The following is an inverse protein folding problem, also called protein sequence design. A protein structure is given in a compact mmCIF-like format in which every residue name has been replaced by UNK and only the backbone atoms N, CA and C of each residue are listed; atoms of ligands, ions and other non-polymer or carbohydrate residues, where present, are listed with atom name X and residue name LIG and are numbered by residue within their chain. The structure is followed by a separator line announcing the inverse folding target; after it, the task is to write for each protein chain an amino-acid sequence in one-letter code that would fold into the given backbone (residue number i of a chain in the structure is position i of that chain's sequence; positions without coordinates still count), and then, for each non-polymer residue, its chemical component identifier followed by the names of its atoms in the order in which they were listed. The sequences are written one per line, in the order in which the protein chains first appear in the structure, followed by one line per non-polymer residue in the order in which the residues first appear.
data_IF_407853874010
#
_entry.id   IF_407853874010
#
_cell.length_a   1.000
_cell.length_b   1.000
_cell.length_c   1.000
_cell.angle_alpha   90.00
_cell.angle_beta   90.00
_cell.angle_gamma   90.00
#
_symmetry.space_group_name_H-M   'P 1'
#
loop_
_entity.id
_entity.type
_entity.pdbx_description
1 polymer ?
#
# COMPACT_ATOMS: atom_id res chain seq x y z
N UNK A 1 -15.47 4.27 3.49
CA UNK A 1 -14.38 4.66 2.86
C UNK A 1 -13.12 3.89 3.03
N UNK A 2 -12.75 3.49 2.16
CA UNK A 2 -11.30 2.77 1.74
C UNK A 2 -9.98 2.55 2.32
N UNK A 3 -10.05 4.10 3.06
CA UNK A 3 -8.88 4.63 3.37
C UNK A 3 -8.84 5.00 4.85
N UNK A 4 -8.21 5.02 5.95
CA UNK A 4 -8.42 4.80 7.38
C UNK A 4 -6.76 5.53 7.85
N UNK A 5 -6.32 6.95 7.96
CA UNK A 5 -5.12 7.02 8.51
C UNK A 5 -4.69 6.59 9.92
N UNK A 6 -3.84 6.13 9.98
CA UNK A 6 -3.27 5.70 11.29
C UNK A 6 -3.68 4.45 11.70
N UNK A 7 -1.96 3.55 11.65
CA UNK A 7 -2.34 2.00 12.17
C UNK A 7 -1.58 1.56 13.33
N UNK A 8 -2.21 0.08 14.10
CA UNK A 8 -1.73 -0.46 14.70
C UNK A 8 -1.21 -1.86 14.31
N UNK A 9 -0.27 -2.14 14.86
CA UNK A 9 -0.07 -4.00 14.89
C UNK A 9 -0.02 -4.30 13.40
N UNK A 10 -0.56 -5.73 12.75
CA UNK A 10 0.16 -5.63 11.51
C UNK A 10 -1.33 -6.05 10.80
N UNK A 11 -1.17 -6.00 9.42
CA UNK A 11 -2.42 -5.75 8.53
C UNK A 11 -3.27 -7.29 8.29
N UNK A 12 -4.78 -7.41 8.44
CA UNK A 12 -5.04 -8.67 8.44
C UNK A 12 -5.73 -8.97 7.07
N UNK A 13 -6.55 -9.94 6.79
CA UNK A 13 -7.15 -10.10 5.62
C UNK A 13 -7.59 -9.32 4.89
N UNK A 14 -6.93 -8.54 3.39
CA UNK A 14 -7.48 -7.83 2.81
C UNK A 14 -7.79 -6.32 3.31
N UNK A 15 -6.12 -6.37 4.46
CA UNK A 15 -6.18 -5.41 4.59
C UNK A 15 -4.68 -5.19 3.90
N UNK A 16 -3.84 -3.48 3.98
CA UNK A 16 -2.91 -2.73 3.35
C UNK A 16 -2.71 -1.65 4.29
N UNK A 17 -1.45 -1.88 5.33
CA UNK A 17 -0.75 -0.67 5.37
C UNK A 17 0.12 -0.03 5.19
N UNK A 18 0.48 0.97 4.69
CA UNK A 18 1.03 2.21 3.82
C UNK A 18 1.62 3.15 4.98
N UNK A 19 2.94 3.13 4.94
CA UNK A 19 3.65 3.82 5.60
C UNK A 19 4.95 5.25 4.77
N UNK A 20 4.40 6.44 5.01
CA UNK A 20 5.24 7.53 4.96
C UNK A 20 6.38 7.47 4.78
N UNK A 21 7.25 6.71 5.73
CA UNK A 21 8.53 6.83 6.05
C UNK A 21 8.96 5.03 5.96
N UNK A 22 10.52 4.69 5.58
CA UNK A 22 10.70 3.69 5.84
C UNK A 22 10.86 2.85 7.26
N UNK A 23 11.03 1.62 7.03
CA UNK A 23 10.78 0.63 8.26
C UNK A 23 9.43 0.60 8.98
N UNK A 24 8.41 1.36 8.61
CA UNK A 24 6.71 0.93 8.95
C UNK A 24 6.67 2.39 10.26
N UNK A 25 7.23 3.29 9.39
CA UNK A 25 7.54 4.84 10.18
C UNK A 25 6.84 6.20 10.01
N UNK A 26 6.53 6.56 10.51
CA UNK A 26 5.51 8.21 10.42
C UNK A 26 4.18 8.22 10.38
N UNK A 27 3.58 9.08 9.02
CA UNK A 27 2.11 8.77 8.87
C UNK A 27 1.78 7.26 8.34
N UNK A 28 0.96 7.17 8.80
CA UNK A 28 0.05 5.73 8.29
C UNK A 28 -0.94 5.48 7.15
N UNK A 29 -1.68 4.40 7.07
CA UNK A 29 -2.98 4.23 6.25
C UNK A 29 -2.98 2.85 6.07
N UNK A 30 -4.19 3.08 6.61
CA UNK A 30 -4.66 1.35 6.31
C UNK A 30 -5.48 1.41 4.90
N UNK A 31 -5.39 0.81 3.74
CA UNK A 31 -6.08 0.30 2.86
C UNK A 31 -6.76 -0.84 2.21
N UNK A 32 -8.14 -0.90 2.48
CA UNK A 32 -8.78 -2.06 2.67
C UNK A 32 -9.93 -2.22 1.04
N UNK A 33 -9.55 -1.79 0.14
CA UNK A 33 -9.85 -1.78 -1.55
C UNK A 33 -8.90 -1.13 -2.40
N UNK A 34 -9.51 -1.01 -3.35
CA UNK A 34 -8.63 -0.04 -4.52
C UNK A 34 -8.92 1.31 -4.12
N UNK A 35 -7.69 2.18 -4.32
CA UNK A 35 -7.99 3.59 -4.25
C UNK A 35 -7.04 3.85 -5.58
N UNK A 36 -7.87 4.43 -6.64
CA UNK A 36 -7.67 4.89 -8.25
C UNK A 36 -6.68 6.16 -8.38
N UNK A 37 -6.68 7.04 -7.11
CA UNK A 37 -5.88 8.33 -7.01
C UNK A 37 -5.70 8.49 -5.39
N UNK A 38 -4.45 8.75 -5.13
CA UNK A 38 -4.05 8.74 -3.75
C UNK A 38 -4.40 10.14 -3.68
N UNK A 39 -4.64 11.11 -4.17
CA UNK A 39 -4.81 12.90 -4.17
C UNK A 39 -6.07 12.97 -3.96
N UNK A 40 -7.06 11.75 -3.61
CA UNK A 40 -8.24 12.12 -2.71
C UNK A 40 -8.35 11.38 -1.23
N UNK A 41 -6.89 11.45 -1.13
CA UNK A 41 -6.65 10.59 0.44
C UNK A 41 -5.65 12.09 0.79
N UNK A 42 -6.27 12.65 2.22
CA UNK A 42 -5.10 13.78 2.23
C UNK A 42 -3.48 13.25 2.81
N UNK A 43 -2.83 13.52 1.99
CA UNK A 43 -1.35 13.18 2.58
C UNK A 43 -0.86 12.18 2.03
N UNK A 44 -1.57 11.09 1.04
CA UNK A 44 -0.57 10.01 1.04
C UNK A 44 -0.43 9.68 -0.30
N UNK A 45 -0.57 11.05 -1.55
CA UNK A 45 -0.03 10.90 -2.36
C UNK A 45 1.81 11.19 -3.01
N UNK A 46 2.44 10.26 -3.31
CA UNK A 46 3.96 10.41 -3.53
C UNK A 46 4.68 10.43 -2.47
N UNK A 47 4.23 9.78 -1.17
CA UNK A 47 5.04 9.77 -0.26
C UNK A 47 5.22 8.55 0.72
N UNK A 48 4.70 7.16 0.25
CA UNK A 48 4.54 6.34 0.82
C UNK A 48 6.52 5.58 0.39
N UNK A 49 6.71 5.07 2.07
CA UNK A 49 8.38 4.46 1.64
C UNK A 49 8.20 2.67 2.13
N UNK A 50 7.33 2.91 2.97
CA UNK A 50 7.20 1.00 3.52
C UNK A 50 5.62 0.90 3.13
N UNK A 51 5.69 -0.94 2.59
CA UNK A 51 4.12 -1.40 2.93
C UNK A 51 4.52 -2.86 3.81
N UNK A 52 3.34 -3.08 4.34
CA UNK A 52 3.02 -4.25 4.93
C UNK A 52 1.73 -5.20 4.20
N UNK A 53 1.52 -6.13 3.70
CA UNK A 53 0.34 -6.65 3.33
C UNK A 53 0.01 -7.66 4.10
N UNK A 54 -1.72 -8.10 4.27
CA UNK A 54 -1.55 -8.87 5.07
C UNK A 54 -2.03 -10.43 4.54
N UNK A 55 -2.75 -11.23 5.22
CA UNK A 55 -2.36 -12.62 4.93
C UNK A 55 -3.82 -12.71 3.64
N UNK A 56 -3.74 -13.76 2.70
CA UNK A 56 -4.48 -14.31 2.05
C UNK A 56 -4.75 -12.52 1.14
N UNK A 57 -3.97 -11.95 0.87
CA UNK A 57 -4.51 -10.59 0.13
C UNK A 57 -2.75 -10.41 -1.08
N UNK A 58 -3.73 -9.66 -1.95
CA UNK A 58 -2.74 -9.78 -3.06
C UNK A 58 -2.58 -8.12 -3.23
N UNK A 59 -1.77 -7.10 -3.16
CA UNK A 59 -1.84 -5.47 -3.44
C UNK A 59 -0.92 -5.50 -5.03
N UNK A 60 -1.34 -4.48 -5.27
CA UNK A 60 -0.77 -4.01 -7.10
C UNK A 60 -0.56 -2.62 -6.38
N UNK A 61 0.85 -2.00 -6.21
CA UNK A 61 1.07 -0.38 -6.33
C UNK A 61 1.44 0.10 -7.24
N UNK A 62 0.97 1.15 -7.95
CA UNK A 62 1.19 1.87 -9.08
C UNK A 62 2.02 3.39 -8.47
N UNK A 63 2.72 3.68 -9.97
CA UNK A 63 3.47 4.87 -9.65
C UNK A 63 2.46 5.78 -9.71
N UNK A 64 1.60 6.04 -11.19
CA UNK A 64 0.88 6.63 -11.58
C UNK A 64 -0.70 6.57 -10.93
N UNK A 65 -1.53 7.45 -10.60
CA UNK A 65 -2.66 7.37 -10.57
C UNK A 65 -3.33 6.58 -11.56
N UNK A 66 -4.82 6.23 -11.53
CA UNK A 66 -5.63 5.05 -11.96
C UNK A 66 -5.24 3.60 -12.71
N UNK A 67 -4.24 2.98 -12.37
CA UNK A 67 -3.60 1.74 -12.05
C UNK A 67 -2.93 1.93 -13.29
N UNK A 68 -1.85 3.34 -13.23
CA UNK A 68 -0.99 3.08 -14.98
C UNK A 68 0.65 3.55 -14.19
N UNK A 69 1.34 3.35 -14.96
CA UNK A 69 2.82 3.42 -14.69
C UNK A 69 3.50 2.09 -14.58
N UNK A 70 4.65 2.50 -13.43
CA UNK A 70 5.47 1.35 -13.09
C UNK A 70 4.83 0.94 -12.44
N UNK A 71 4.57 -0.42 -11.84
CA UNK A 71 4.34 -0.60 -10.89
C UNK A 71 4.56 -2.77 -10.00
N UNK A 72 4.29 -2.43 -9.11
CA UNK A 72 4.90 -4.09 -8.53
C UNK A 72 3.81 -4.74 -8.32
N UNK A 73 4.21 -6.09 -7.99
CA UNK A 73 2.60 -6.82 -7.45
C UNK A 73 3.61 -7.23 -5.82
N UNK A 74 2.74 -7.27 -5.01
CA UNK A 74 3.15 -7.65 -3.53
C UNK A 74 2.13 -8.60 -2.61
N UNK A 75 2.95 -10.28 -2.94
CA UNK A 75 2.13 -11.16 -2.01
C UNK A 75 1.61 -10.93 -0.71
N UNK A 76 1.20 -12.13 -0.15
CA UNK A 76 0.61 -12.06 0.87
C UNK A 76 1.56 -12.12 1.98
N UNK A 77 1.60 -11.66 2.89
CA UNK A 77 2.47 -11.17 4.38
C UNK A 77 3.38 -10.90 3.56
N UNK A 78 3.51 -10.52 2.77
CA UNK A 78 5.10 -9.77 2.31
C UNK A 78 5.00 -7.91 3.43
N UNK A 79 6.28 -8.25 4.06
CA UNK A 79 6.66 -6.34 4.32
C UNK A 79 7.74 -6.01 3.67
N UNK A 80 7.67 -4.99 3.20
CA UNK A 80 8.76 -3.88 2.32
C UNK A 80 8.99 -2.87 3.27
N UNK A 81 10.20 -3.32 4.39
CA UNK A 81 10.69 -2.30 4.67
C UNK A 81 11.10 -0.97 3.99
N UNK A 82 11.64 -0.82 2.82
CA UNK A 82 11.96 0.16 2.10
C UNK A 82 11.88 0.31 0.63
N UNK A 83 11.26 1.10 0.50
CA UNK A 83 10.30 1.18 -1.26
C UNK A 83 11.85 1.41 -2.41
N UNK A 84 12.73 1.89 -1.67
CA UNK A 84 13.92 2.35 -2.56
C UNK A 84 14.54 1.29 -3.31
N UNK A 85 14.63 0.40 -3.04
CA UNK A 85 15.18 -1.34 -3.43
C UNK A 85 13.75 -1.75 -4.98
N UNK A 86 12.99 -1.41 -4.49
CA UNK A 86 11.76 -1.19 -5.89
C UNK A 86 11.87 -0.04 -6.94
N UNK A 87 12.70 0.78 -6.75
CA UNK A 87 12.43 1.96 -7.15
C UNK A 87 11.00 2.82 -7.34
N UNK A 88 10.26 2.42 -6.32
CA UNK A 88 9.01 3.07 -5.54
C UNK A 88 9.02 3.75 -5.01
N UNK A 89 10.24 4.32 -4.13
CA UNK A 89 10.17 5.40 -3.16
C UNK A 89 8.93 6.73 -2.92
N UNK A 90 8.35 6.84 -2.48
CA UNK A 90 7.94 8.27 -2.77
C UNK A 90 7.25 8.72 -3.96
N UNK A 91 6.87 7.79 -4.53
CA UNK A 91 6.20 7.97 -5.80
C UNK A 91 4.82 6.98 -5.74
N UNK A 92 4.52 6.40 -4.81
CA UNK A 92 3.17 5.38 -5.77
C UNK A 92 1.75 6.47 -5.30
N UNK A 93 1.23 6.35 -6.44
CA UNK A 93 -0.23 7.14 -7.08
C UNK A 93 -1.20 6.39 -6.72
N UNK A 94 -1.23 4.84 -6.97
CA UNK A 94 -2.78 4.60 -6.34
C UNK A 94 -2.40 2.97 -6.34
N UNK A 95 -3.56 2.01 -5.94
CA UNK A 95 -3.07 0.75 -5.48
C UNK A 95 -4.57 0.28 -5.83
N UNK A 96 -4.13 -1.43 -5.97
CA UNK A 96 -5.48 -2.75 -5.84
C UNK A 96 -5.09 -3.00 -5.03
N UNK A 97 -6.10 -3.55 -4.13
CA UNK A 97 -6.42 -4.65 -3.00
C UNK A 97 -7.36 -5.81 -3.44
N UNK A 98 -6.61 -6.57 -3.68
CA UNK A 98 -7.80 -8.55 -3.87
C UNK A 98 -7.36 -9.04 -2.85
N UNK A 99 -8.44 -9.84 -2.43
CA UNK A 99 -8.51 -11.13 -0.99
C UNK A 99 -8.24 -12.28 -2.45
N UNK A 100 -8.07 -13.32 -1.80
CA UNK A 100 -8.04 -14.67 -2.37
C UNK A 100 -8.48 -15.62 -1.32
N UNK A 101 -9.05 -17.11 -1.05
CA UNK A 101 -9.18 -18.08 -0.19
C UNK A 101 -8.47 -18.71 -0.62
N UNK A 102 -7.89 -19.52 0.50
CA UNK A 102 -6.49 -20.22 0.92
C UNK A 102 -7.12 -21.84 -0.11
N UNK A 103 -6.42 -22.10 -0.95
CA UNK A 103 -7.21 -23.41 -1.46
C UNK A 103 -7.08 -24.67 -0.33
#
# INVERSE_FOLDING_TARGET
MSVQQGVSGEPARGEVFLYKDANFSGNSWKVTGNVFDFRSVSGLNDVVSSVKVGPNTKAFIFKDDRFNGDFIRLEQNTQVTDLTTRNLNDAISSIIVATFDSA
#
